data_IF_354271479250
#
_entry.id   IF_354271479250
#
_cell.length_a   1.000
_cell.length_b   1.000
_cell.length_c   1.000
_cell.angle_alpha   90.00
_cell.angle_beta   90.00
_cell.angle_gamma   90.00
#
_symmetry.space_group_name_H-M   'P 1'
#
loop_
_entity.id
_entity.type
_entity.pdbx_description
1 polymer ?
#
# COMPACT_ATOMS: atom_id res chain seq x y z
N UNK A 1 5.01 -12.80 15.31
CA UNK A 1 4.41 -12.30 14.18
C UNK A 1 2.94 -11.80 14.74
N UNK A 2 2.51 -10.32 14.53
CA UNK A 2 1.49 -10.04 15.18
C UNK A 2 0.32 -9.43 14.06
N UNK A 3 -0.94 -9.77 13.51
CA UNK A 3 -1.80 -9.26 13.04
C UNK A 3 -2.24 -7.79 13.25
N UNK A 4 -1.99 -6.90 12.71
CA UNK A 4 -2.56 -5.16 13.06
C UNK A 4 -4.04 -5.71 12.35
N UNK A 5 -4.75 -4.11 12.90
CA UNK A 5 -5.84 -3.65 12.30
C UNK A 5 -5.31 -2.94 11.21
N UNK A 6 -6.46 -2.64 9.92
CA UNK A 6 -5.80 -2.13 8.88
C UNK A 6 -6.65 -1.22 8.87
N UNK A 7 -6.13 0.49 9.12
CA UNK A 7 -6.92 1.53 8.89
C UNK A 7 -7.95 1.88 7.94
N UNK A 8 -8.79 1.97 7.93
CA UNK A 8 -9.68 2.16 6.71
C UNK A 8 -10.28 3.87 6.65
N UNK A 9 -10.15 3.98 5.13
CA UNK A 9 -11.19 5.77 4.89
C UNK A 9 -12.70 5.54 5.85
N UNK A 10 -12.55 7.06 6.28
CA UNK A 10 -11.99 8.74 6.27
C UNK A 10 -11.24 8.44 7.03
N UNK A 11 -10.13 7.41 7.84
CA UNK A 11 -8.96 8.10 9.05
C UNK A 11 -8.46 8.98 8.78
N UNK A 12 -7.94 9.98 9.13
CA UNK A 12 -7.17 11.39 8.98
C UNK A 12 -5.38 10.82 8.84
N UNK A 13 -5.42 9.71 9.11
CA UNK A 13 -4.09 9.19 9.45
C UNK A 13 -3.05 8.68 8.09
N UNK A 14 -4.14 7.98 7.28
CA UNK A 14 -3.81 7.75 5.94
C UNK A 14 -4.28 8.97 5.20
N UNK A 15 -4.02 9.87 5.47
CA UNK A 15 -3.17 11.43 4.73
C UNK A 15 -2.38 11.99 5.37
N UNK A 16 -1.55 11.63 6.10
CA UNK A 16 -0.02 11.91 6.63
C UNK A 16 0.47 11.49 5.67
N UNK A 17 1.73 12.20 5.86
CA UNK A 17 3.34 12.04 4.98
C UNK A 17 4.15 10.97 5.89
N UNK A 18 4.81 9.98 5.25
CA UNK A 18 4.99 8.90 5.98
C UNK A 18 6.55 8.73 6.09
N UNK A 19 7.10 9.37 7.53
CA UNK A 19 8.77 9.83 7.65
C UNK A 19 9.79 8.91 7.28
N UNK A 20 10.92 9.22 6.85
CA UNK A 20 12.00 8.29 6.57
C UNK A 20 12.43 7.39 7.95
N UNK A 21 12.61 6.25 7.60
CA UNK A 21 13.62 5.01 8.42
C UNK A 21 14.87 5.82 8.59
N UNK A 22 15.77 6.16 9.55
CA UNK A 22 16.96 6.48 9.43
C UNK A 22 17.94 5.10 9.77
N UNK A 23 17.35 3.95 10.23
CA UNK A 23 18.15 2.58 10.43
C UNK A 23 17.34 1.45 10.35
N UNK A 24 17.73 0.24 9.45
CA UNK A 24 16.88 -0.64 9.43
C UNK A 24 17.41 -1.76 10.71
N UNK A 25 16.43 -1.75 11.63
CA UNK A 25 17.19 -2.87 13.02
C UNK A 25 16.13 -3.31 13.47
N UNK A 26 16.21 -4.44 14.46
CA UNK A 26 15.55 -5.03 14.60
C UNK A 26 13.16 -5.36 14.61
N UNK A 27 13.22 -3.58 14.65
CA UNK A 27 12.13 -2.98 15.42
C UNK A 27 11.78 -2.57 13.92
N UNK A 28 12.00 -2.58 12.52
CA UNK A 28 11.79 -2.52 11.26
C UNK A 28 11.48 -3.75 10.79
N UNK A 29 12.95 -4.62 11.28
CA UNK A 29 12.21 -6.38 10.44
C UNK A 29 10.72 -6.84 11.12
N UNK A 30 10.74 -6.72 12.62
CA UNK A 30 9.93 -6.97 13.09
C UNK A 30 8.19 -6.59 12.66
N UNK A 31 8.41 -4.90 12.33
CA UNK A 31 7.06 -4.36 11.81
C UNK A 31 6.89 -4.86 10.13
N UNK A 32 8.20 -5.52 9.22
CA UNK A 32 7.83 -5.28 8.31
C UNK A 32 7.29 -7.16 8.39
N UNK A 33 7.77 -7.83 9.14
CA UNK A 33 7.26 -9.34 9.62
C UNK A 33 5.59 -8.97 9.78
N UNK A 34 5.14 -8.31 10.75
CA UNK A 34 3.88 -8.06 10.96
C UNK A 34 3.16 -7.62 10.02
N UNK A 35 3.25 -6.46 8.59
CA UNK A 35 2.85 -5.96 8.26
C UNK A 35 2.36 -7.16 6.99
N UNK A 36 3.79 -8.12 6.50
CA UNK A 36 3.15 -8.85 5.81
C UNK A 36 2.23 -10.09 6.23
N UNK A 37 2.29 -10.59 7.30
CA UNK A 37 1.47 -11.70 7.51
C UNK A 37 -0.33 -10.68 8.26
N UNK A 38 -0.15 -9.61 8.35
CA UNK A 38 -1.70 -8.95 8.00
C UNK A 38 -1.63 -8.41 6.36
N UNK A 39 -0.95 -8.29 5.83
CA UNK A 39 -1.34 -8.46 4.11
C UNK A 39 -2.00 -9.20 3.80
N UNK A 40 -1.09 -10.76 4.12
CA UNK A 40 -1.63 -12.44 4.16
C UNK A 40 -3.41 -12.98 4.27
N UNK A 41 -3.32 -11.99 5.63
CA UNK A 41 -4.68 -12.40 6.45
C UNK A 41 -5.44 -11.53 5.35
N UNK A 42 -5.32 -10.43 4.99
CA UNK A 42 -6.85 -9.74 4.09
C UNK A 42 -6.19 -9.98 2.73
N UNK A 43 -5.87 -10.81 2.12
CA UNK A 43 -5.62 -11.14 1.21
C UNK A 43 -5.53 -10.26 0.08
N UNK A 44 -4.07 -9.47 0.79
CA UNK A 44 -3.76 -7.95 -0.40
C UNK A 44 -2.32 -8.63 -0.92
N UNK A 45 -2.16 -7.76 -1.88
CA UNK A 45 -0.79 -7.70 -2.21
C UNK A 45 -0.06 -6.63 -2.26
N UNK A 46 -0.27 -6.16 -1.40
CA UNK A 46 0.55 -4.55 -1.20
C UNK A 46 0.20 -4.41 0.38
N UNK A 47 0.73 -3.57 1.14
CA UNK A 47 0.58 -3.06 2.38
C UNK A 47 1.83 -1.84 2.50
N UNK A 48 1.28 -0.59 2.98
CA UNK A 48 2.27 0.32 3.36
C UNK A 48 1.65 0.49 5.27
N UNK A 49 2.93 1.25 5.73
CA UNK A 49 2.94 0.92 7.25
C UNK A 49 1.74 1.90 8.20
N UNK A 50 1.88 2.74 7.10
CA UNK A 50 0.75 4.10 7.25
C UNK A 50 -1.06 3.31 7.46
N UNK A 51 -1.16 2.10 6.45
CA UNK A 51 -2.40 1.68 6.44
C UNK A 51 -2.22 0.86 8.01
N UNK A 52 -1.70 0.82 8.87
CA UNK A 52 -1.66 0.41 9.92
C UNK A 52 -1.11 1.22 11.33
N UNK A 53 -1.17 2.43 10.84
CA UNK A 53 -1.16 3.35 11.95
C UNK A 53 -0.03 3.86 12.16
N UNK A 54 0.99 3.29 11.34
CA UNK A 54 2.40 3.71 11.81
C UNK A 54 3.04 4.31 10.65
N UNK A 55 3.45 5.94 10.90
CA UNK A 55 3.56 6.44 9.33
C UNK A 55 5.18 6.96 9.04
N UNK A 56 5.94 5.73 8.79
CA UNK A 56 7.13 5.52 8.47
C UNK A 56 7.03 5.02 7.19
N UNK A 57 8.47 5.57 6.05
CA UNK A 57 8.20 4.76 5.13
C UNK A 57 8.70 3.41 4.75
N UNK A 58 7.76 2.48 4.78
CA UNK A 58 8.08 0.87 4.93
C UNK A 58 6.86 0.44 3.68
N UNK A 59 7.54 -0.38 3.08
CA UNK A 59 6.65 -1.24 1.93
C UNK A 59 6.34 -3.17 2.08
N UNK A 60 5.45 -3.33 2.09
CA UNK A 60 5.45 -4.78 2.09
C UNK A 60 4.53 -5.35 0.65
N UNK A 61 5.60 -6.22 0.14
CA UNK A 61 4.63 -6.96 -1.25
C UNK A 61 4.55 -8.16 -1.80
N UNK A 62 3.99 -8.59 -2.12
CA UNK A 62 3.66 -9.62 -2.60
C UNK A 62 2.75 -10.06 -4.07
N UNK A 63 2.93 -10.22 -5.35
CA UNK A 63 2.50 -9.96 -6.32
C UNK A 63 2.40 -11.46 -6.95
N UNK A 64 3.43 -12.68 -6.24
CA UNK A 64 3.59 -13.94 -6.69
C UNK A 64 2.01 -14.81 -7.09
N UNK A 65 2.23 -15.29 -7.61
CA UNK A 65 0.87 -16.78 -7.80
C UNK A 65 1.40 -17.53 -7.98
N UNK A 66 0.23 -19.03 -8.56
CA UNK A 66 0.20 -20.48 -7.62
C UNK A 66 0.45 -20.68 -6.26
N UNK A 67 0.91 -19.76 -5.42
CA UNK A 67 0.93 -20.53 -3.83
C UNK A 67 2.48 -20.09 -3.51
N UNK A 68 3.20 -19.56 -4.32
CA UNK A 68 4.66 -19.44 -4.36
C UNK A 68 4.87 -17.94 -3.07
N UNK A 69 5.23 -18.14 -1.74
CA UNK A 69 5.34 -16.49 -1.43
C UNK A 69 6.79 -16.30 -1.83
N UNK A 70 6.79 -14.85 -2.25
CA UNK A 70 8.02 -13.87 -3.18
C UNK A 70 8.14 -12.68 -2.32
N UNK A 71 8.01 -12.54 -0.57
CA UNK A 71 7.81 -11.21 -0.15
C UNK A 71 8.74 -10.08 -0.82
N UNK A 72 8.44 -9.39 -0.96
CA UNK A 72 9.28 -8.26 -1.33
C UNK A 72 9.14 -6.99 -0.12
N UNK A 73 10.13 -6.45 0.28
CA UNK A 73 10.43 -4.95 0.95
C UNK A 73 11.10 -3.79 1.19
N UNK A 74 10.72 -2.86 1.24
CA UNK A 74 10.52 -1.48 1.02
C UNK A 74 10.75 -0.73 1.78
N UNK A 75 11.77 -0.03 1.95
CA UNK A 75 12.00 1.08 3.35
C UNK A 75 13.30 1.87 2.78
N UNK A 76 11.70 2.77 2.83
CA UNK A 76 12.62 4.50 2.18
C UNK A 76 12.71 4.52 0.42
N UNK A 77 11.75 3.93 0.00
CA UNK A 77 11.35 3.35 -1.51
C UNK A 77 11.58 5.02 -2.15
N UNK A 78 12.00 5.03 -3.30
CA UNK A 78 11.84 6.57 -4.18
C UNK A 78 12.06 6.22 -5.15
N UNK A 79 11.32 6.79 -6.11
CA UNK A 79 11.21 6.36 -7.72
C UNK A 79 12.55 7.47 -8.65
N UNK A 80 12.89 6.44 -9.18
CA UNK A 80 14.57 7.09 -9.79
C UNK A 80 14.22 7.48 -11.33
N UNK A 81 13.01 6.76 -11.91
CA UNK A 81 12.52 6.92 -13.20
C UNK A 81 11.43 6.47 -13.18
N UNK A 82 10.55 6.30 -14.43
CA UNK A 82 9.18 6.62 -14.88
C UNK A 82 8.88 6.54 -16.54
N UNK A 83 7.91 5.96 -16.94
CA UNK A 83 7.61 6.04 -17.89
C UNK A 83 6.53 7.01 -18.18
N UNK A 84 6.94 7.69 -19.73
CA UNK A 84 5.66 8.60 -19.50
C UNK A 84 4.37 7.70 -20.26
N UNK A 85 4.79 6.52 -20.55
CA UNK A 85 3.55 5.49 -21.17
C UNK A 85 2.72 5.14 -20.14
N UNK A 86 1.17 5.33 -19.92
CA UNK A 86 0.60 4.68 -18.93
C UNK A 86 -0.04 3.52 -18.95
N UNK A 87 -0.23 2.59 -18.62
CA UNK A 87 -1.08 1.60 -18.52
C UNK A 87 -2.26 1.82 -17.85
N UNK A 88 -3.17 1.41 -17.47
CA UNK A 88 -4.83 1.14 -16.35
C UNK A 88 -4.84 -0.52 -16.17
N UNK A 89 -5.05 -0.32 -14.67
CA UNK A 89 -5.19 -1.40 -14.17
C UNK A 89 -6.67 -0.82 -13.02
N UNK A 90 -7.17 -2.54 -12.57
CA UNK A 90 -8.33 -2.04 -11.80
C UNK A 90 -8.05 -2.28 -10.65
N UNK A 91 -7.68 -1.32 -9.90
CA UNK A 91 -6.71 -1.49 -8.76
C UNK A 91 -8.13 -1.54 -7.34
N UNK A 92 -7.91 -1.99 -6.47
CA UNK A 92 -8.64 -1.98 -4.87
C UNK A 92 -7.55 -1.60 -3.67
N UNK A 93 -8.03 -0.98 -2.88
CA UNK A 93 -7.29 -1.19 -1.90
C UNK A 93 -7.76 -1.51 -0.36
N UNK A 94 -6.81 -2.42 0.48
CA UNK A 94 -7.05 -2.63 1.64
C UNK A 94 -7.76 -1.94 2.77
N UNK A 95 -7.70 -0.61 2.60
CA UNK A 95 -8.15 0.94 3.52
C UNK A 95 -9.24 1.39 3.06
N UNK A 96 -9.35 0.74 1.51
CA UNK A 96 -11.01 1.51 0.56
C UNK A 96 -11.84 0.29 0.16
N UNK A 97 -12.12 -0.60 1.58
CA UNK A 97 -12.90 -1.87 1.16
C UNK A 97 -14.01 -2.05 0.33
N UNK A 98 -14.18 -3.28 -0.41
CA UNK A 98 -15.17 -3.68 -1.67
C UNK A 98 -15.70 -2.39 -2.45
N UNK A 99 -14.18 -1.21 -2.69
CA UNK A 99 -14.43 0.00 -4.36
C UNK A 99 -13.01 -0.43 -4.74
N UNK A 100 -13.29 -0.86 -5.85
CA UNK A 100 -12.39 -0.52 -7.16
C UNK A 100 -12.41 0.24 -8.20
N UNK A 101 -11.69 0.69 -8.77
CA UNK A 101 -11.69 1.39 -9.90
C UNK A 101 -10.50 1.50 -11.09
N UNK A 102 -10.96 1.97 -12.08
CA UNK A 102 -9.48 2.26 -13.30
C UNK A 102 -8.81 3.25 -12.79
N UNK A 103 -7.03 3.10 -12.79
CA UNK A 103 -6.35 3.96 -12.39
C UNK A 103 -5.31 4.05 -13.55
N UNK A 104 -4.60 4.71 -14.05
CA UNK A 104 -3.62 5.34 -15.13
C UNK A 104 -2.30 4.89 -14.02
N UNK A 105 -1.44 4.12 -15.11
CA UNK A 105 0.01 5.13 -13.96
C UNK A 105 1.11 4.04 -14.83
N UNK A 106 1.94 5.21 -15.04
CA UNK A 106 3.33 4.87 -15.45
C UNK A 106 3.68 3.32 -15.37
N UNK A 107 3.82 2.26 -17.01
CA UNK A 107 3.71 1.09 -17.31
C UNK A 107 5.15 0.75 -16.68
N UNK A 108 6.16 1.55 -16.17
CA UNK A 108 7.16 0.80 -16.03
C UNK A 108 7.89 2.52 -15.26
N UNK A 109 8.35 1.82 -13.87
CA UNK A 109 9.37 2.64 -13.00
C UNK A 109 10.29 2.11 -12.17
N UNK A 110 11.59 2.78 -12.29
CA UNK A 110 12.63 2.13 -11.45
C UNK A 110 13.01 2.61 -10.28
N UNK A 111 12.85 1.94 -9.00
CA UNK A 111 12.48 2.30 -7.73
C UNK A 111 13.73 1.95 -7.32
N UNK A 112 14.44 2.93 -6.43
CA UNK A 112 15.79 2.65 -5.03
C UNK A 112 15.00 2.45 -3.63
N UNK A 113 15.54 1.86 -2.82
CA UNK A 113 14.85 1.41 -1.77
C UNK A 113 16.00 0.64 -0.92
N UNK A 114 15.77 0.58 0.17
CA UNK A 114 16.22 -0.15 1.05
C UNK A 114 15.78 -1.66 1.39
N UNK A 115 16.25 -2.43 1.14
CA UNK A 115 15.71 -4.07 1.36
C UNK A 115 15.29 -4.02 3.16
N UNK A 116 14.95 -5.57 3.15
CA UNK A 116 14.58 -6.38 4.75
C UNK A 116 16.38 -5.87 5.52
N UNK A 117 17.52 -6.17 5.38
CA UNK A 117 18.28 -5.91 5.95
C UNK A 117 19.23 -4.42 6.19
N UNK A 118 18.77 -3.59 5.05
CA UNK A 118 19.30 -2.48 4.94
C UNK A 118 19.88 -2.24 4.00
N UNK A 119 19.76 -3.01 3.05
CA UNK A 119 20.53 -3.10 1.71
C UNK A 119 19.85 -2.13 0.84
N UNK A 120 21.24 -0.91 0.29
CA UNK A 120 20.38 -0.53 -1.35
C UNK A 120 20.30 -1.71 -2.16
N UNK A 121 19.14 -1.61 -2.91
CA UNK A 121 18.70 -2.07 -3.84
C UNK A 121 17.70 -1.27 -4.95
N UNK A 122 17.85 -1.47 -6.16
CA UNK A 122 16.99 -1.11 -7.32
C UNK A 122 16.49 -2.03 -7.92
N UNK A 123 14.45 -1.56 -8.14
CA UNK A 123 13.73 -2.34 -8.45
C UNK A 123 13.57 -1.72 -9.77
N UNK A 124 13.56 -2.64 -10.90
CA UNK A 124 12.91 -2.15 -12.25
C UNK A 124 11.46 -2.69 -12.21
N UNK A 125 10.50 -2.83 -12.35
CA UNK A 125 8.97 -2.77 -11.85
C UNK A 125 8.38 -2.74 -13.83
N UNK A 126 7.46 -3.83 -13.85
CA UNK A 126 6.43 -3.42 -15.11
C UNK A 126 5.31 -4.36 -14.86
N UNK A 127 4.33 -3.75 -15.68
CA UNK A 127 3.06 -4.75 -15.25
C UNK A 127 2.25 -4.54 -13.92
N UNK A 128 1.68 -5.30 -13.56
CA UNK A 128 1.25 -4.99 -12.12
C UNK A 128 2.30 -4.75 -11.25
N UNK A 129 3.30 -5.01 -11.00
CA UNK A 129 5.06 -4.95 -9.95
C UNK A 129 4.97 -3.63 -9.68
N UNK A 130 4.58 -2.93 -11.19
CA UNK A 130 4.96 -1.35 -11.20
C UNK A 130 3.85 -0.52 -10.61
N UNK A 131 2.04 -1.07 -11.09
CA UNK A 131 1.19 -0.53 -10.55
C UNK A 131 1.16 -0.40 -9.03
N UNK A 132 1.47 -1.74 -8.43
CA UNK A 132 1.35 -2.22 -7.16
C UNK A 132 2.37 -1.29 -6.38
N UNK A 133 3.57 -1.29 -6.92
CA UNK A 133 4.26 0.15 -5.95
C UNK A 133 4.60 1.10 -5.89
N UNK A 134 3.80 1.75 -7.01
CA UNK A 134 3.70 3.61 -7.64
C UNK A 134 2.27 2.85 -6.16
N UNK A 135 0.86 1.96 -6.42
CA UNK A 135 -0.01 2.44 -4.87
C UNK A 135 0.69 2.46 -4.10
N UNK A 136 1.48 1.62 -3.32
CA UNK A 136 1.94 1.30 -2.15
C UNK A 136 2.56 2.62 -1.75
N UNK A 137 3.36 3.39 -2.67
CA UNK A 137 4.28 4.52 -2.42
C UNK A 137 3.34 5.30 -2.59
N UNK A 138 2.58 5.88 -2.93
CA UNK A 138 1.17 6.82 -3.04
C UNK A 138 0.44 6.90 -1.24
N UNK A 139 0.93 6.11 -0.67
CA UNK A 139 0.08 5.77 0.40
C UNK A 139 1.32 6.54 1.94
N UNK A 140 2.61 6.28 1.38
CA UNK A 140 4.03 7.10 1.91
C UNK A 140 3.35 8.53 1.54
N UNK A 141 2.58 9.28 0.51
CA UNK A 141 2.32 10.91 0.52
C UNK A 141 1.06 11.06 0.98
N UNK A 142 0.46 9.96 1.51
CA UNK A 142 -1.14 10.07 1.92
C UNK A 142 -2.13 10.47 1.12
N UNK A 143 -1.87 9.87 -0.19
CA UNK A 143 -2.55 9.56 -1.51
C UNK A 143 -2.90 8.12 -1.70
N UNK A 144 -4.73 7.90 -1.68
CA UNK A 144 -5.50 6.91 -1.84
C UNK A 144 -5.26 6.87 -3.39
N UNK A 145 -6.00 5.43 -3.95
CA UNK A 145 -6.23 5.35 -5.61
C UNK A 145 -7.92 6.17 -5.79
N UNK A 146 -8.57 6.10 -4.85
CA UNK A 146 -9.61 7.13 -4.93
C UNK A 146 -9.20 8.82 -5.10
N UNK A 147 -8.30 9.16 -5.02
CA UNK A 147 -7.90 10.08 -5.05
C UNK A 147 -7.68 10.91 -7.18
N UNK A 148 -7.33 9.90 -7.34
CA UNK A 148 -7.37 9.79 -8.60
C UNK A 148 -8.51 9.66 -9.71
N UNK A 149 -9.80 9.34 -9.09
CA UNK A 149 -11.11 9.52 -9.14
C UNK A 149 -11.90 11.13 -9.63
N UNK A 150 -12.76 10.83 -10.49
CA UNK A 150 -13.77 12.19 -10.64
C UNK A 150 -14.26 12.45 -8.94
N UNK A 151 -14.10 13.84 -8.65
CA UNK A 151 -14.66 14.10 -7.43
C UNK A 151 -16.06 13.83 -6.88
N UNK A 152 -17.05 13.45 -7.83
CA UNK A 152 -18.22 12.75 -7.33
C UNK A 152 -17.89 11.33 -6.97
N UNK A 153 -17.16 10.38 -8.06
CA UNK A 153 -17.03 9.44 -7.22
C UNK A 153 -15.97 8.52 -5.90
N UNK A 154 -15.14 9.73 -5.93
CA UNK A 154 -14.92 9.96 -4.42
C UNK A 154 -15.50 10.65 -3.39
N UNK A 155 -16.30 11.12 -3.43
CA UNK A 155 -17.23 12.06 -2.80
C UNK A 155 -18.62 10.80 -1.77
N UNK A 156 -18.54 10.15 -3.23
CA UNK A 156 -19.88 8.66 -3.13
C UNK A 156 -18.75 7.79 -1.96
N UNK A 157 -17.55 7.20 -2.10
CA UNK A 157 -17.29 6.18 -1.72
C UNK A 157 -16.79 6.84 -0.15
N UNK A 158 -16.23 7.67 -0.34
CA UNK A 158 -16.03 8.31 1.39
C UNK A 158 -16.87 8.68 2.13
N UNK A 159 -18.28 8.90 1.88
CA UNK A 159 -19.19 9.25 2.19
C UNK A 159 -20.05 7.51 2.48
N UNK A 160 -20.13 6.61 1.46
CA UNK A 160 -20.48 5.50 1.81
C UNK A 160 -19.72 4.22 3.11
N UNK A 161 -18.47 4.74 3.49
CA UNK A 161 -17.46 4.19 4.08
C UNK A 161 -17.46 4.76 5.68
N UNK A 162 -17.81 6.21 5.51
CA UNK A 162 -17.91 6.70 6.74
C UNK A 162 -19.52 6.15 7.43
N UNK A 163 -20.69 5.88 6.72
CA UNK A 163 -21.75 5.10 6.85
C UNK A 163 -21.77 3.96 7.72
N UNK A 164 -20.51 3.35 7.21
CA UNK A 164 -19.95 1.74 7.87
C UNK A 164 -19.18 1.93 9.27
N UNK A 165 -18.72 2.89 9.59
CA UNK A 165 -18.21 3.47 10.59
C UNK A 165 -19.21 3.34 11.87
N UNK A 166 -20.28 3.94 11.71
CA UNK A 166 -20.95 4.13 12.32
C UNK A 166 -22.27 3.28 12.42
N UNK A 167 -21.84 1.63 12.27
CA UNK A 167 -22.73 0.61 12.03
C UNK A 167 -21.92 -0.93 13.15
N UNK A 168 -22.50 -0.84 14.63
CA UNK A 168 -21.49 -2.10 15.23
C UNK A 168 -21.01 -3.27 14.40
N UNK A 169 -19.72 -3.31 14.75
CA UNK A 169 -18.69 -4.83 14.08
C UNK A 169 -19.91 -5.91 13.72
N UNK A 170 -20.57 -5.60 12.77
CA UNK A 170 -21.12 -7.39 12.62
C UNK A 170 -19.74 -8.32 12.56
N UNK A 171 -20.13 -9.01 13.29
CA UNK A 171 -18.56 -10.26 13.38
C UNK A 171 -19.51 -11.01 11.80
N UNK A 172 -18.64 -10.90 11.34
CA UNK A 172 -18.80 -12.05 9.95
C UNK A 172 -17.98 -13.29 10.28
N UNK A 173 -19.49 -14.50 10.56
CA UNK A 173 -18.60 -15.61 10.72
C UNK A 173 -18.38 -15.86 9.51
#
# INVERSE_FOLDING_TARGET
MTIKTIITEPNEILRQVSKPVQTVGNEERKLMDDMLETMYAANGIGLAAIQIGIPKRIIVMDISKDGKKNPMYFVNPTIKNKDKEKTTYEEGCLSVPDYFAEVDRPKYCEVEYLDYNGENKILEADGLLATCIQHEMDHLEGILFIDYLSKLKKTMIVKKLSKRKNLPDRIIV
#
